data_IF_415869721784
#
_entry.id   IF_415869721784
#
_cell.length_a   1.000
_cell.length_b   1.000
_cell.length_c   1.000
_cell.angle_alpha   90.00
_cell.angle_beta   90.00
_cell.angle_gamma   90.00
#
_symmetry.space_group_name_H-M   'P 1'
#
loop_
_entity.id
_entity.type
_entity.pdbx_description
1 polymer ?
#
# COMPACT_ATOMS: atom_id res chain seq x y z
N UNK A 1 43.05 -7.75 0.96
CA UNK A 1 42.57 -8.84 2.25
C UNK A 1 41.92 -9.24 1.38
N UNK A 2 42.18 -10.46 1.65
CA UNK A 2 41.04 -11.34 1.22
C UNK A 2 39.48 -11.12 0.55
N UNK A 3 39.29 -11.89 -0.60
CA UNK A 3 39.18 -13.38 -1.19
C UNK A 3 38.36 -14.39 -0.78
N UNK A 4 37.00 -15.10 -0.22
CA UNK A 4 36.38 -15.75 -0.07
C UNK A 4 34.56 -15.59 -0.01
N UNK A 5 33.96 -16.00 -1.02
CA UNK A 5 33.52 -17.18 -1.63
C UNK A 5 32.89 -17.19 -2.72
N UNK A 6 33.80 -18.12 -3.32
CA UNK A 6 32.75 -18.22 -4.87
C UNK A 6 32.78 -20.02 -4.67
N UNK A 7 31.42 -20.70 -5.91
CA UNK A 7 31.09 -22.01 -5.77
C UNK A 7 30.54 -22.99 -4.97
N UNK A 8 29.56 -22.88 -5.35
CA UNK A 8 28.43 -24.05 -4.92
C UNK A 8 27.29 -23.90 -5.45
N UNK A 9 26.86 -24.45 -6.67
CA UNK A 9 25.79 -24.80 -7.23
C UNK A 9 26.10 -25.15 -8.80
N UNK A 10 27.14 -25.68 -9.34
CA UNK A 10 26.86 -26.55 -10.56
C UNK A 10 27.54 -27.89 -10.42
N UNK A 11 26.97 -28.79 -11.07
CA UNK A 11 27.06 -30.21 -11.22
C UNK A 11 26.62 -31.45 -10.38
N UNK A 12 26.00 -31.98 -9.99
CA UNK A 12 25.32 -33.62 -10.31
C UNK A 12 24.41 -33.89 -11.66
N UNK A 13 24.86 -34.35 -12.53
CA UNK A 13 24.07 -35.11 -13.15
C UNK A 13 24.33 -36.55 -13.34
N UNK A 14 23.15 -37.66 -13.77
CA UNK A 14 23.11 -38.65 -14.79
C UNK A 14 21.80 -38.79 -14.99
N UNK A 15 21.69 -39.46 -15.83
CA UNK A 15 22.87 -39.88 -17.42
C UNK A 15 21.71 -41.71 -17.31
N UNK A 16 21.27 -41.40 -18.41
CA UNK A 16 21.17 -42.66 -19.53
C UNK A 16 20.94 -42.24 -21.08
N UNK A 17 22.25 -42.92 -21.73
CA UNK A 17 22.40 -43.16 -23.15
C UNK A 17 22.20 -44.31 -23.60
N UNK A 18 21.29 -44.65 -25.25
CA UNK A 18 21.77 -46.04 -25.32
C UNK A 18 21.44 -45.16 -27.09
N UNK A 19 22.79 -45.62 -27.62
CA UNK A 19 22.39 -45.51 -29.23
C UNK A 19 23.07 -46.47 -30.06
N UNK A 20 21.82 -46.55 -31.57
CA UNK A 20 21.43 -47.83 -31.92
C UNK A 20 21.84 -46.93 -33.56
N UNK A 21 22.84 -47.43 -34.37
CA UNK A 21 22.75 -46.99 -36.04
C UNK A 21 21.89 -47.79 -36.52
N UNK A 22 21.26 -47.46 -37.92
CA UNK A 22 21.46 -47.75 -38.93
C UNK A 22 21.19 -47.14 -40.66
N UNK A 23 21.93 -46.67 -41.43
CA UNK A 23 21.20 -46.12 -42.50
C UNK A 23 20.44 -47.10 -43.42
N UNK A 24 20.40 -45.77 -44.81
CA UNK A 24 20.14 -46.18 -45.96
C UNK A 24 18.52 -46.28 -46.92
N UNK A 25 18.30 -45.14 -47.53
CA UNK A 25 17.57 -44.93 -49.01
C UNK A 25 16.75 -46.03 -49.25
N UNK A 26 15.73 -46.05 -49.77
CA UNK A 26 14.66 -46.18 -50.91
C UNK A 26 13.35 -45.61 -51.34
N UNK A 27 13.03 -44.68 -52.11
CA UNK A 27 11.97 -44.66 -52.90
C UNK A 27 10.56 -44.70 -52.82
N UNK A 28 10.18 -42.92 -53.09
CA UNK A 28 8.25 -43.05 -53.60
C UNK A 28 7.34 -43.13 -53.05
N UNK A 29 6.89 -41.72 -52.92
CA UNK A 29 5.57 -40.94 -52.91
C UNK A 29 4.71 -41.63 -53.63
N UNK A 30 3.71 -42.21 -53.19
CA UNK A 30 2.29 -40.58 -53.41
C UNK A 30 1.06 -40.72 -52.52
N UNK A 31 0.55 -39.22 -52.56
CA UNK A 31 -0.98 -38.62 -52.24
C UNK A 31 -1.66 -38.74 -50.86
N UNK A 32 -2.15 -37.74 -50.49
CA UNK A 32 -2.64 -37.51 -49.46
C UNK A 32 -3.97 -38.08 -49.49
N UNK A 33 -4.56 -38.92 -48.32
CA UNK A 33 -5.89 -39.42 -48.40
C UNK A 33 -6.91 -38.46 -48.06
N UNK A 34 -7.80 -38.33 -49.20
CA UNK A 34 -8.92 -37.81 -48.70
C UNK A 34 -9.97 -36.75 -48.08
N UNK A 35 -9.20 -36.40 -47.27
CA UNK A 35 -9.93 -35.34 -46.35
C UNK A 35 -10.11 -33.95 -47.00
N UNK A 36 -8.78 -33.26 -47.49
CA UNK A 36 -8.88 -31.67 -48.19
C UNK A 36 -9.77 -31.86 -49.15
N UNK A 37 -10.88 -32.11 -49.54
CA UNK A 37 -12.17 -32.19 -50.71
C UNK A 37 -13.63 -32.46 -49.68
N UNK A 38 -13.94 -32.81 -48.85
CA UNK A 38 -15.20 -33.11 -48.19
C UNK A 38 -16.06 -31.40 -48.14
N UNK A 39 -15.07 -30.35 -48.68
CA UNK A 39 -15.76 -29.19 -48.51
C UNK A 39 -16.32 -28.84 -50.24
N UNK A 40 -16.46 -29.57 -51.51
CA UNK A 40 -16.57 -29.81 -52.38
C UNK A 40 -18.05 -30.68 -52.79
N UNK A 41 -18.07 -31.73 -51.74
CA UNK A 41 -19.63 -32.69 -52.14
C UNK A 41 -20.58 -31.82 -51.94
N UNK A 42 -21.21 -31.52 -52.98
CA UNK A 42 -22.75 -30.67 -53.53
C UNK A 42 -23.80 -31.78 -52.64
N UNK A 43 -24.15 -30.74 -51.24
CA UNK A 43 -25.06 -31.51 -50.67
C UNK A 43 -26.72 -31.96 -51.26
N UNK A 44 -26.97 -32.74 -51.08
CA UNK A 44 -28.50 -32.98 -51.83
C UNK A 44 -29.14 -32.33 -51.69
N UNK A 45 -30.37 -31.63 -52.17
CA UNK A 45 -30.89 -30.08 -52.14
C UNK A 45 -32.36 -31.04 -51.70
N UNK A 46 -32.01 -30.91 -50.09
CA UNK A 46 -33.66 -31.32 -49.46
C UNK A 46 -34.17 -29.81 -49.71
N UNK A 47 -35.29 -29.51 -49.97
CA UNK A 47 -35.70 -27.94 -49.85
C UNK A 47 -35.80 -27.23 -48.37
N UNK A 48 -34.91 -26.48 -48.44
CA UNK A 48 -34.86 -25.73 -47.44
C UNK A 48 -36.55 -24.64 -47.34
N UNK A 49 -37.83 -25.28 -46.63
CA UNK A 49 -38.62 -24.88 -45.77
C UNK A 49 -37.81 -23.92 -44.52
N UNK A 50 -37.99 -22.69 -45.27
CA UNK A 50 -37.48 -21.40 -43.93
C UNK A 50 -38.31 -21.48 -43.13
N UNK A 51 -38.90 -22.19 -42.33
CA UNK A 51 -39.42 -22.12 -40.90
C UNK A 51 -38.53 -21.90 -39.96
N UNK A 52 -38.45 -20.38 -40.02
CA UNK A 52 -37.46 -20.36 -39.09
C UNK A 52 -38.60 -20.51 -37.59
N UNK A 53 -38.23 -21.80 -37.08
CA UNK A 53 -38.85 -22.45 -35.94
C UNK A 53 -37.96 -21.26 -34.87
N UNK A 54 -38.35 -20.04 -34.46
CA UNK A 54 -38.17 -19.11 -33.91
C UNK A 54 -38.43 -19.54 -32.17
N UNK A 55 -37.55 -20.72 -31.72
CA UNK A 55 -37.51 -21.42 -30.67
C UNK A 55 -37.30 -20.13 -29.71
N UNK A 56 -38.36 -19.97 -28.70
CA UNK A 56 -38.58 -18.57 -27.87
C UNK A 56 -38.37 -18.95 -26.92
N UNK A 57 -37.61 -20.16 -26.36
CA UNK A 57 -37.22 -20.59 -25.55
C UNK A 57 -35.85 -21.65 -25.43
N UNK A 58 -35.17 -21.74 -26.05
CA UNK A 58 -33.98 -22.37 -26.57
C UNK A 58 -33.24 -22.74 -25.06
N UNK A 59 -33.54 -24.18 -24.99
CA UNK A 59 -32.64 -24.88 -23.74
C UNK A 59 -31.32 -24.19 -22.94
N UNK A 60 -31.11 -23.46 -22.78
CA UNK A 60 -30.28 -22.48 -22.02
C UNK A 60 -29.58 -23.26 -21.50
N UNK A 61 -28.85 -24.01 -21.49
CA UNK A 61 -27.61 -25.03 -20.58
C UNK A 61 -27.29 -24.08 -19.57
N UNK A 62 -28.52 -24.38 -18.73
CA UNK A 62 -27.73 -23.47 -17.37
C UNK A 62 -26.64 -24.08 -16.62
N UNK A 63 -25.06 -23.58 -16.85
CA UNK A 63 -23.81 -23.92 -16.36
C UNK A 63 -24.50 -24.11 -14.87
N UNK A 64 -24.53 -25.56 -14.48
CA UNK A 64 -24.28 -25.81 -13.20
C UNK A 64 -23.48 -25.34 -12.28
N UNK A 65 -24.01 -24.06 -11.55
CA UNK A 65 -23.34 -23.56 -10.70
C UNK A 65 -21.83 -23.45 -10.19
N UNK A 66 -21.11 -22.55 -11.49
CA UNK A 66 -19.98 -22.60 -11.01
C UNK A 66 -19.32 -22.26 -9.96
N UNK A 67 -19.86 -22.12 -8.80
CA UNK A 67 -19.27 -22.04 -7.38
C UNK A 67 -19.30 -23.09 -6.72
N UNK A 68 -18.98 -24.13 -6.51
CA UNK A 68 -18.78 -25.52 -6.08
C UNK A 68 -17.77 -25.04 -4.68
N UNK A 69 -18.15 -24.58 -4.50
CA UNK A 69 -16.98 -23.89 -2.95
C UNK A 69 -17.91 -23.56 -1.36
N UNK A 70 -17.65 -23.81 -0.84
CA UNK A 70 -17.93 -23.29 0.77
C UNK A 70 -17.22 -21.80 0.98
N UNK A 71 -18.49 -21.40 0.76
CA UNK A 71 -18.22 -19.68 0.85
C UNK A 71 -18.82 -19.16 2.11
N UNK A 72 -17.98 -17.93 2.67
CA UNK A 72 -18.61 -17.38 3.96
C UNK A 72 -19.21 -15.75 3.41
N UNK A 73 -19.57 -16.18 4.56
CA UNK A 73 -20.79 -14.32 4.31
C UNK A 73 -19.80 -13.24 4.55
N UNK A 74 -19.72 -11.88 3.50
CA UNK A 74 -18.82 -11.43 3.36
C UNK A 74 -19.39 -10.09 4.77
N UNK A 75 -20.58 -10.05 5.52
CA UNK A 75 -20.80 -9.17 6.55
C UNK A 75 -20.62 -9.77 7.77
N UNK A 76 -20.13 -11.38 8.23
CA UNK A 76 -20.12 -11.85 8.89
C UNK A 76 -18.66 -11.97 9.76
N UNK A 77 -18.38 -11.64 11.24
CA UNK A 77 -17.47 -10.81 11.55
C UNK A 77 -16.33 -11.91 12.65
N UNK A 78 -17.61 -12.68 12.54
CA UNK A 78 -16.56 -14.04 13.64
C UNK A 78 -17.03 -14.90 12.56
N UNK A 79 -15.90 -16.17 12.77
CA UNK A 79 -16.39 -17.51 12.14
C UNK A 79 -16.04 -18.18 13.04
N UNK A 80 -16.49 -19.56 13.07
CA UNK A 80 -16.50 -20.96 14.06
C UNK A 80 -15.76 -22.11 13.56
N UNK A 81 -15.35 -21.34 12.45
CA UNK A 81 -14.05 -22.87 12.33
C UNK A 81 -12.94 -21.66 11.31
N UNK A 82 -11.65 -22.53 11.12
CA UNK A 82 -10.83 -22.04 10.22
C UNK A 82 -10.97 -22.34 8.48
N UNK A 83 -11.18 -21.56 8.22
CA UNK A 83 -11.73 -21.59 6.50
C UNK A 83 -10.52 -21.20 5.90
N UNK A 84 -10.15 -21.84 4.58
CA UNK A 84 -9.11 -21.42 3.60
C UNK A 84 -9.05 -19.81 3.10
N UNK A 85 -7.79 -19.49 2.61
CA UNK A 85 -7.38 -18.59 2.08
C UNK A 85 -8.51 -17.83 1.05
N UNK A 86 -8.40 -18.90 0.02
CA UNK A 86 -9.86 -18.59 -1.39
C UNK A 86 -11.30 -18.34 -0.90
N UNK A 87 -11.50 -19.39 0.40
CA UNK A 87 -12.77 -18.95 0.50
C UNK A 87 -13.08 -17.99 1.24
N UNK A 88 -11.92 -17.25 2.47
CA UNK A 88 -12.09 -15.93 2.92
C UNK A 88 -11.61 -15.08 2.39
N UNK A 89 -10.94 -14.38 1.43
CA UNK A 89 -10.21 -13.77 0.60
C UNK A 89 -11.23 -14.31 -0.80
N UNK A 90 -12.24 -14.63 -0.99
CA UNK A 90 -12.90 -14.45 -2.54
C UNK A 90 -13.58 -13.32 -2.63
N UNK A 91 -12.72 -12.05 -3.72
CA UNK A 91 -13.69 -10.92 -4.07
C UNK A 91 -15.09 -11.18 -3.94
N UNK A 92 -16.43 -10.16 -3.64
CA UNK A 92 -17.63 -9.37 -3.79
C UNK A 92 -17.76 -10.11 -5.52
N UNK A 93 -18.90 -10.80 -6.05
CA UNK A 93 -19.48 -10.98 -7.20
C UNK A 93 -20.48 -9.36 -7.78
N UNK A 94 -19.96 -8.69 -8.82
CA UNK A 94 -21.21 -7.64 -9.47
C UNK A 94 -20.71 -6.63 -9.28
N UNK A 95 -21.36 -5.59 -9.70
CA UNK A 95 -21.18 -3.94 -9.42
C UNK A 95 -21.60 -3.68 -8.25
N UNK A 96 -20.62 -2.91 -7.93
CA UNK A 96 -20.24 -2.17 -7.10
C UNK A 96 -21.91 -0.57 -7.15
N UNK A 97 -22.30 -0.45 -5.75
CA UNK A 97 -23.28 0.10 -5.61
C UNK A 97 -23.00 1.78 -5.99
N UNK A 98 -23.61 2.35 -6.89
CA UNK A 98 -23.47 3.95 -7.06
C UNK A 98 -23.98 5.15 -6.28
N UNK A 99 -24.70 4.45 -5.29
CA UNK A 99 -25.43 5.58 -4.38
C UNK A 99 -24.89 5.65 -3.08
N UNK A 100 -23.73 4.88 -2.92
CA UNK A 100 -23.46 4.90 -1.81
C UNK A 100 -21.49 6.36 -1.96
N UNK A 101 -21.99 7.24 -0.77
CA UNK A 101 -20.74 8.24 -0.85
C UNK A 101 -19.45 7.23 -0.33
N UNK A 102 -18.51 7.97 -0.89
CA UNK A 102 -17.27 7.38 -0.21
C UNK A 102 -17.01 7.45 1.33
N UNK A 103 -17.79 8.07 1.97
CA UNK A 103 -17.81 7.53 3.32
C UNK A 103 -18.55 6.23 3.78
N UNK A 104 -19.77 6.32 2.34
CA UNK A 104 -20.58 4.96 3.07
C UNK A 104 -19.77 3.76 2.66
N UNK A 105 -19.33 3.55 1.24
CA UNK A 105 -18.59 2.94 0.45
C UNK A 105 -17.34 1.99 1.20
N UNK A 106 -16.07 3.08 2.06
CA UNK A 106 -15.58 2.50 3.11
C UNK A 106 -15.69 1.68 4.45
N UNK A 107 -15.02 0.58 4.39
CA UNK A 107 -15.76 -0.32 5.99
C UNK A 107 -15.64 0.95 7.05
N UNK A 108 -16.38 0.54 7.90
CA UNK A 108 -16.74 1.53 8.97
C UNK A 108 -17.40 1.03 9.94
N UNK A 109 -17.05 0.92 11.01
CA UNK A 109 -17.32 1.02 12.67
C UNK A 109 -17.94 1.74 13.49
N UNK A 110 -17.78 2.84 12.86
CA UNK A 110 -17.99 4.14 13.78
C UNK A 110 -17.93 5.05 12.39
N UNK A 111 -19.04 6.32 12.97
CA UNK A 111 -19.22 7.28 11.27
C UNK A 111 -17.77 7.33 10.63
N UNK A 112 -16.80 8.17 11.58
CA UNK A 112 -15.54 8.56 10.60
C UNK A 112 -14.95 7.70 10.01
N UNK A 113 -15.27 6.25 10.35
CA UNK A 113 -13.90 5.36 10.00
C UNK A 113 -14.64 3.71 10.81
N UNK A 114 -13.08 3.11 10.28
CA UNK A 114 -13.09 1.79 11.17
C UNK A 114 -12.05 2.36 12.56
N UNK A 115 -12.29 1.80 13.52
CA UNK A 115 -11.50 1.52 14.70
C UNK A 115 -11.30 0.47 15.70
N UNK A 116 -10.29 -0.22 15.62
CA UNK A 116 -9.81 -1.51 16.52
C UNK A 116 -8.24 -1.32 17.27
N UNK A 117 -8.78 -2.11 18.15
CA UNK A 117 -7.89 -1.97 19.13
C UNK A 117 -6.57 -2.73 18.63
N UNK A 118 -5.32 -1.82 18.83
CA UNK A 118 -3.88 -2.53 18.11
C UNK A 118 -3.17 -2.53 19.24
N UNK A 119 -2.18 -3.42 19.08
CA UNK A 119 -1.19 -3.79 20.10
C UNK A 119 0.28 -3.57 19.45
N UNK A 120 0.66 -2.10 19.39
CA UNK A 120 2.10 -1.65 18.97
C UNK A 120 2.64 -1.79 20.19
N UNK A 121 4.22 -1.74 20.20
CA UNK A 121 5.56 -1.66 21.35
C UNK A 121 5.25 -0.10 21.84
N UNK A 122 5.05 0.30 22.79
CA UNK A 122 5.17 1.92 23.32
C UNK A 122 6.35 2.54 22.64
N UNK A 123 7.77 1.95 22.64
CA UNK A 123 8.99 2.36 22.46
C UNK A 123 9.04 2.68 21.02
N UNK A 124 8.70 1.75 20.06
CA UNK A 124 8.18 2.07 18.25
C UNK A 124 7.53 3.21 18.21
N UNK A 125 6.36 2.88 18.80
CA UNK A 125 4.80 4.17 18.52
C UNK A 125 5.52 5.62 18.91
N UNK A 126 6.08 5.82 19.63
CA UNK A 126 6.86 6.98 20.65
C UNK A 126 8.00 7.68 19.61
N UNK A 127 9.01 6.48 19.26
CA UNK A 127 9.61 6.85 18.35
C UNK A 127 9.45 7.25 16.91
N UNK A 128 8.72 6.47 16.56
CA UNK A 128 7.70 6.79 15.24
C UNK A 128 7.00 8.16 14.97
N UNK A 129 6.04 8.53 16.14
CA UNK A 129 5.64 9.94 16.54
C UNK A 129 6.42 11.06 16.95
N UNK A 130 7.53 11.01 17.91
CA UNK A 130 8.56 11.95 17.97
C UNK A 130 9.63 12.12 16.49
N UNK A 131 9.88 11.00 15.71
CA UNK A 131 10.34 11.48 14.39
C UNK A 131 9.56 12.23 13.50
N UNK A 132 8.45 11.94 13.10
CA UNK A 132 7.50 12.66 12.55
C UNK A 132 7.35 14.30 13.41
N UNK A 133 7.39 14.48 14.52
CA UNK A 133 6.82 15.55 15.00
C UNK A 133 8.77 16.46 15.11
N UNK A 134 9.25 16.08 14.71
CA UNK A 134 10.84 16.34 14.68
C UNK A 134 11.22 16.89 13.56
N UNK A 135 11.59 15.73 12.73
CA UNK A 135 11.63 16.05 11.45
C UNK A 135 10.76 15.62 10.06
N UNK A 136 9.43 15.96 10.50
CA UNK A 136 8.19 15.72 9.55
C UNK A 136 7.82 14.27 8.75
N UNK A 137 8.91 12.94 8.92
CA UNK A 137 8.89 12.19 8.32
C UNK A 137 8.04 11.19 9.46
N UNK A 138 7.85 9.36 8.75
CA UNK A 138 7.76 8.55 10.01
C UNK A 138 7.48 7.22 8.44
N UNK A 139 7.72 6.04 9.37
CA UNK A 139 7.28 4.55 8.85
C UNK A 139 5.61 4.73 9.03
N UNK A 140 4.77 4.07 7.38
CA UNK A 140 3.37 4.25 7.71
C UNK A 140 3.01 2.90 8.81
N UNK A 141 2.32 3.42 9.52
CA UNK A 141 1.85 1.97 10.34
C UNK A 141 0.96 1.17 9.88
N UNK A 142 0.17 1.61 8.28
CA UNK A 142 -0.84 0.86 7.80
C UNK A 142 -0.70 -0.66 7.71
N UNK A 143 -1.88 -1.34 7.85
CA UNK A 143 -2.11 -2.77 7.38
C UNK A 143 -2.54 -3.40 6.68
N UNK A 144 -2.07 -3.02 5.07
CA UNK A 144 -2.58 -3.49 4.18
C UNK A 144 -2.47 -4.94 3.50
N UNK A 145 -3.35 -5.53 2.86
CA UNK A 145 -3.12 -6.86 2.64
C UNK A 145 -2.37 -6.88 1.13
N UNK A 146 -2.36 -5.89 0.89
CA UNK A 146 -1.36 -6.10 -0.76
C UNK A 146 0.35 -5.75 0.12
N UNK A 147 0.68 -6.62 -0.44
CA UNK A 147 2.43 -6.29 0.42
C UNK A 147 2.62 -5.12 -0.33
N UNK A 148 3.09 -3.59 0.19
CA UNK A 148 3.34 -2.08 0.02
C UNK A 148 4.56 -2.49 0.74
N UNK A 149 5.64 -2.20 0.13
CA UNK A 149 6.87 -2.10 1.10
C UNK A 149 7.24 -1.30 2.10
N UNK A 150 7.94 -0.80 3.18
CA UNK A 150 7.76 -0.26 4.36
C UNK A 150 8.07 1.00 3.61
N UNK A 151 7.14 1.89 3.79
CA UNK A 151 7.15 3.32 3.49
C UNK A 151 7.25 4.51 4.24
N UNK A 152 7.83 5.04 3.38
CA UNK A 152 7.97 6.44 4.63
C UNK A 152 6.72 7.69 4.42
N UNK A 153 5.75 8.13 5.44
CA UNK A 153 4.75 8.80 5.30
C UNK A 153 5.42 10.30 5.74
N UNK A 154 4.53 11.37 5.12
CA UNK A 154 5.27 12.93 5.54
C UNK A 154 6.17 13.45 4.46
N UNK A 155 7.08 14.31 5.14
CA UNK A 155 7.99 14.55 3.88
C UNK A 155 9.32 13.57 3.93
N UNK A 156 9.16 12.71 2.43
CA UNK A 156 9.62 11.85 2.03
C UNK A 156 11.24 12.06 1.51
N UNK A 157 11.48 13.37 0.81
CA UNK A 157 12.59 13.87 0.59
C UNK A 157 13.80 13.85 1.79
N UNK A 158 12.91 14.66 3.01
CA UNK A 158 13.73 14.74 4.31
C UNK A 158 13.89 13.30 4.95
N UNK A 159 13.08 12.22 4.82
CA UNK A 159 13.18 11.07 5.25
C UNK A 159 15.04 10.38 4.29
N UNK A 160 14.73 9.98 2.92
CA UNK A 160 15.67 9.68 2.40
C UNK A 160 17.00 10.57 2.62
N UNK A 161 17.23 12.47 2.48
CA UNK A 161 18.39 13.05 2.76
C UNK A 161 18.68 12.57 4.39
N UNK A 162 18.35 12.31 5.21
CA UNK A 162 18.63 11.55 6.75
C UNK A 162 18.68 10.44 6.45
N UNK A 163 18.57 9.86 5.80
CA UNK A 163 18.64 8.20 5.70
C UNK A 163 17.61 7.45 6.82
N UNK A 164 16.46 8.36 7.14
CA UNK A 164 15.52 7.85 7.82
C UNK A 164 15.96 7.23 9.43
N UNK A 165 16.32 8.19 9.41
CA UNK A 165 17.21 8.85 10.97
C UNK A 165 15.88 8.64 11.93
N UNK A 166 16.19 8.26 13.55
CA UNK A 166 14.92 8.63 13.94
C UNK A 166 15.58 9.29 15.51
N UNK A 167 14.92 10.20 15.92
CA UNK A 167 15.26 10.96 17.50
C UNK A 167 15.91 10.47 18.28
N UNK A 168 15.70 8.98 18.37
CA UNK A 168 16.39 8.44 19.78
C UNK A 168 17.69 7.97 19.24
N UNK A 169 18.07 7.90 17.63
CA UNK A 169 19.26 7.51 17.00
C UNK A 169 20.22 8.93 17.02
N UNK A 170 21.52 8.44 16.87
CA UNK A 170 22.59 9.60 17.06
C UNK A 170 23.05 10.10 15.67
N UNK A 171 22.19 11.20 15.10
CA UNK A 171 22.60 11.58 14.09
C UNK A 171 23.36 12.91 13.38
N UNK A 172 23.33 12.90 12.10
CA UNK A 172 24.42 14.41 11.64
C UNK A 172 24.40 15.40 12.26
N UNK A 173 24.73 15.75 13.75
CA UNK A 173 24.74 17.32 14.64
C UNK A 173 25.47 17.98 13.33
N UNK A 174 24.75 18.53 12.10
CA UNK A 174 25.01 19.61 11.22
C UNK A 174 24.62 20.97 11.56
N UNK A 175 23.69 21.39 12.31
CA UNK A 175 22.78 22.52 12.92
C UNK A 175 23.65 23.06 14.08
N UNK A 176 23.94 24.61 13.58
CA UNK A 176 24.64 25.45 14.68
C UNK A 176 23.62 25.28 15.58
N UNK A 177 24.32 25.46 16.62
CA UNK A 177 23.92 25.47 18.51
C UNK A 177 23.65 26.87 18.59
N UNK A 178 22.30 27.01 18.79
CA UNK A 178 21.82 28.52 18.96
C UNK A 178 22.72 29.21 20.54
N UNK A 179 23.15 30.34 20.66
CA UNK A 179 23.71 30.96 21.41
C UNK A 179 23.40 31.19 22.66
N UNK A 180 23.23 30.33 23.92
CA UNK A 180 22.62 30.76 25.45
C UNK A 180 23.74 31.46 25.78
N UNK A 181 23.02 32.70 27.03
CA UNK A 181 23.89 32.70 28.05
C UNK A 181 24.16 31.85 28.72
N UNK A 182 25.79 31.91 29.66
CA UNK A 182 26.19 30.68 30.63
C UNK A 182 27.15 31.17 31.34
N UNK A 183 25.86 31.34 32.57
CA UNK A 183 26.12 31.51 33.94
C UNK A 183 25.57 30.41 34.54
N UNK A 184 26.96 29.39 35.33
CA UNK A 184 26.70 28.91 35.72
C UNK A 184 27.50 28.32 37.19
N UNK A 185 28.01 29.81 37.60
CA UNK A 185 28.43 29.63 38.68
C UNK A 185 27.10 29.92 39.84
N UNK A 186 26.95 28.80 41.09
CA UNK A 186 25.49 28.91 42.04
C UNK A 186 26.50 30.10 43.41
N UNK A 187 27.85 30.46 43.37
CA UNK A 187 27.40 31.65 44.43
C UNK A 187 27.23 32.96 44.03
N UNK A 188 27.22 33.20 42.65
CA UNK A 188 25.90 34.51 42.35
C UNK A 188 24.90 34.61 42.40
N UNK A 189 24.32 34.93 43.46
CA UNK A 189 22.95 34.69 44.05
C UNK A 189 21.84 35.62 42.49
N UNK A 190 22.20 36.88 42.29
CA UNK A 190 21.53 37.70 41.29
C UNK A 190 22.16 36.80 39.68
N UNK A 191 22.83 36.62 39.97
CA UNK A 191 23.67 35.94 38.02
C UNK A 191 23.51 34.40 37.65
N UNK A 192 23.40 33.17 38.73
CA UNK A 192 22.97 32.13 38.35
C UNK A 192 21.80 31.73 37.49
N UNK A 193 22.15 31.58 36.17
CA UNK A 193 21.05 30.55 35.09
C UNK A 193 20.70 29.73 35.28
N UNK A 194 22.12 28.62 35.22
CA UNK A 194 21.77 27.26 35.29
C UNK A 194 21.25 26.88 33.93
N UNK A 195 20.67 25.89 34.08
CA UNK A 195 19.37 25.13 33.19
C UNK A 195 18.61 26.48 32.63
N UNK A 196 18.36 27.16 33.31
CA UNK A 196 17.25 28.35 32.87
C UNK A 196 18.02 29.73 32.15
N UNK A 197 19.22 29.24 31.41
CA UNK A 197 19.65 30.37 30.67
C UNK A 197 19.28 30.17 29.24
N UNK A 198 18.40 31.83 29.23
CA UNK A 198 17.43 32.23 27.96
C UNK A 198 18.57 32.13 26.29
N UNK A 199 18.09 31.72 25.35
CA UNK A 199 19.33 32.46 24.35
C UNK A 199 19.26 34.07 24.32
N UNK A 200 20.59 33.91 22.98
CA UNK A 200 21.32 35.30 23.89
C UNK A 200 20.27 36.07 22.02
N UNK A 201 19.67 35.66 21.37
CA UNK A 201 18.90 35.86 20.31
C UNK A 201 17.68 36.09 20.43
N UNK A 202 17.17 35.16 21.72
CA UNK A 202 15.36 35.60 22.23
C UNK A 202 15.07 36.73 22.90
N UNK A 203 13.96 37.53 22.55
CA UNK A 203 13.17 38.50 23.24
C UNK A 203 12.59 38.28 24.11
N UNK A 204 12.24 38.70 25.28
CA UNK A 204 11.14 38.09 25.96
C UNK A 204 10.17 38.87 25.82
N UNK A 205 10.07 40.09 25.07
CA UNK A 205 8.92 40.65 25.00
C UNK A 205 8.26 40.82 23.24
N UNK A 206 7.65 40.15 22.72
CA UNK A 206 7.23 40.59 21.15
C UNK A 206 5.95 41.54 21.13
N UNK A 207 6.54 42.77 21.01
CA UNK A 207 5.34 43.85 21.14
C UNK A 207 5.29 43.44 19.22
N UNK A 208 3.82 43.50 18.68
CA UNK A 208 3.46 44.11 17.41
C UNK A 208 3.96 44.86 16.67
N UNK A 209 4.26 45.48 15.87
CA UNK A 209 4.58 46.11 14.80
C UNK A 209 3.60 47.63 14.96
N UNK A 210 3.95 48.69 14.55
CA UNK A 210 3.21 49.63 15.09
C UNK A 210 1.71 50.06 13.78
N UNK A 211 2.10 49.30 12.61
CA UNK A 211 0.74 49.11 11.96
C UNK A 211 -0.13 47.98 12.01
N UNK A 212 0.32 46.76 12.94
CA UNK A 212 -0.80 45.75 13.29
C UNK A 212 -1.10 46.75 14.59
N UNK A 213 -0.62 46.97 15.39
CA UNK A 213 -1.04 47.93 16.50
C UNK A 213 -2.44 48.63 16.22
N UNK A 214 -1.99 49.04 14.78
CA UNK A 214 -2.93 50.44 14.55
C UNK A 214 -4.99 49.24 14.01
N UNK A 215 -3.96 48.26 13.18
CA UNK A 215 -4.77 47.24 12.72
C UNK A 215 -5.88 46.35 13.68
N UNK A 216 -5.43 46.32 14.74
CA UNK A 216 -5.81 45.70 15.85
C UNK A 216 -6.89 46.63 16.82
N UNK A 217 -6.02 47.50 16.93
CA UNK A 217 -6.94 49.16 17.46
C UNK A 217 -8.22 49.18 16.52
N UNK A 218 -7.98 49.12 15.38
CA UNK A 218 -9.22 49.52 14.13
C UNK A 218 -10.28 48.61 14.56
N UNK A 219 -9.79 47.40 14.92
CA UNK A 219 -10.37 46.06 14.79
C UNK A 219 -11.30 46.14 15.94
N UNK A 220 -10.67 46.22 17.26
CA UNK A 220 -11.20 46.56 18.29
C UNK A 220 -12.12 47.30 18.38
N UNK A 221 -12.13 48.78 18.05
CA UNK A 221 -12.79 49.99 17.64
C UNK A 221 -14.34 49.41 16.87
N UNK A 222 -13.96 49.08 15.52
CA UNK A 222 -14.89 48.33 14.73
C UNK A 222 -16.09 47.70 15.56
N UNK A 223 -15.60 46.59 16.49
CA UNK A 223 -16.60 45.28 16.89
C UNK A 223 -16.50 45.73 18.22
N UNK A 224 -16.50 46.72 18.91
CA UNK A 224 -17.40 47.69 20.07
C UNK A 224 -18.69 47.73 20.18
N UNK A 225 -19.61 47.57 20.25
CA UNK A 225 -20.92 47.45 20.24
C UNK A 225 -21.26 48.91 20.73
N UNK A 226 -22.31 49.44 19.60
CA UNK A 226 -22.87 50.72 19.51
C UNK A 226 -23.90 50.51 20.39
N UNK A 227 -23.67 50.98 21.97
CA UNK A 227 -24.62 51.18 23.17
C UNK A 227 -25.47 52.54 22.44
#
# INVERSE_FOLDING_TARGET
MSAAIAALAASYGSGSGSESDSDSEGSRCPLPAADSLMHLTKSPSAKLSLTVAVDSAPEVAVKEDLETGVHLDPAVKEVQYNPTYETMFAPEFGPENPFRTQQMAAPRNMLSGYAEPAHINDFMFEQQRRTFATYGYALDPSLDNHQVSAKYIGSVEEAEKNQGLTVFETGQKKTEKRKKFKENDASNIDGFLGPWAKYVDEKDVAKPSEEEQKELYKTILSSKPLF
#
